data_IF_426574867286
#
_entry.id   IF_426574867286
#
_cell.length_a   1.000
_cell.length_b   1.000
_cell.length_c   1.000
_cell.angle_alpha   90.00
_cell.angle_beta   90.00
_cell.angle_gamma   90.00
#
_symmetry.space_group_name_H-M   'P 1'
#
loop_
_entity.id
_entity.type
_entity.pdbx_description
1 polymer ?
#
# COMPACT_ATOMS: atom_id res chain seq x y z
N UNK A 1 -16.19 15.31 -26.71
CA UNK A 1 -15.64 15.06 -25.75
C UNK A 1 -16.63 13.70 -25.10
N UNK A 2 -17.89 12.95 -25.45
CA UNK A 2 -18.12 11.85 -25.22
C UNK A 2 -17.48 10.43 -25.80
N UNK A 3 -16.79 11.01 -26.57
CA UNK A 3 -15.79 9.41 -27.52
C UNK A 3 -14.97 9.27 -26.61
N UNK A 4 -14.18 10.17 -25.48
CA UNK A 4 -13.09 9.70 -24.35
C UNK A 4 -13.80 8.83 -23.55
N UNK A 5 -15.13 9.25 -22.69
CA UNK A 5 -15.87 8.48 -21.63
C UNK A 5 -16.33 7.12 -22.23
N UNK A 6 -17.12 6.87 -23.72
CA UNK A 6 -17.52 5.41 -23.89
C UNK A 6 -16.43 4.68 -24.32
N UNK A 7 -15.13 5.24 -24.67
CA UNK A 7 -13.46 4.37 -24.53
C UNK A 7 -13.21 3.97 -23.23
N UNK A 8 -13.41 4.58 -22.08
CA UNK A 8 -12.75 3.89 -21.15
C UNK A 8 -13.81 3.17 -19.97
N UNK A 9 -15.20 3.66 -20.42
CA UNK A 9 -16.54 2.64 -19.97
C UNK A 9 -15.93 1.17 -20.68
N UNK A 10 -15.73 1.13 -21.39
CA UNK A 10 -15.17 -0.04 -22.37
C UNK A 10 -14.05 -0.64 -22.06
N UNK A 11 -13.20 0.13 -21.69
CA UNK A 11 -12.22 -0.79 -20.32
C UNK A 11 -12.01 -0.98 -19.27
N UNK A 12 -13.18 -0.15 -18.62
CA UNK A 12 -13.36 -0.91 -17.14
C UNK A 12 -14.10 -2.29 -17.25
N UNK A 13 -15.50 -2.03 -18.14
CA UNK A 13 -16.13 -3.68 -18.47
C UNK A 13 -15.09 -4.12 -18.90
N UNK A 14 -14.13 -4.36 -19.92
CA UNK A 14 -13.19 -5.54 -20.51
C UNK A 14 -12.55 -5.83 -19.13
N UNK A 15 -11.49 -5.13 -18.45
CA UNK A 15 -11.33 -5.31 -17.46
C UNK A 15 -12.36 -6.40 -16.05
N UNK A 16 -13.24 -5.96 -15.56
CA UNK A 16 -14.22 -6.12 -14.74
C UNK A 16 -14.35 -8.03 -15.39
N UNK A 17 -14.88 -8.19 -16.64
CA UNK A 17 -15.08 -8.76 -17.45
C UNK A 17 -14.17 -10.07 -17.44
N UNK A 18 -12.64 -9.66 -17.60
CA UNK A 18 -11.50 -10.07 -17.64
C UNK A 18 -11.20 -11.20 -16.17
N UNK A 19 -11.78 -10.17 -15.35
CA UNK A 19 -11.61 -10.18 -13.58
C UNK A 19 -12.20 -11.19 -13.33
N UNK A 20 -13.69 -11.84 -14.09
CA UNK A 20 -14.36 -12.39 -13.33
C UNK A 20 -14.26 -13.72 -14.14
N UNK A 21 -13.66 -13.75 -15.38
CA UNK A 21 -13.16 -14.92 -16.58
C UNK A 21 -11.89 -15.72 -15.71
N UNK A 22 -11.18 -15.31 -14.78
CA UNK A 22 -10.00 -14.96 -13.98
C UNK A 22 -10.09 -15.84 -12.86
N UNK A 23 -11.27 -15.49 -12.31
CA UNK A 23 -11.67 -16.05 -11.43
C UNK A 23 -12.31 -17.18 -11.46
N UNK A 24 -13.26 -17.19 -12.29
CA UNK A 24 -14.08 -18.57 -12.91
C UNK A 24 -12.51 -19.61 -13.58
N UNK A 25 -12.01 -19.44 -14.41
CA UNK A 25 -11.02 -20.36 -14.35
C UNK A 25 -9.85 -20.85 -13.29
N UNK A 26 -9.82 -20.12 -12.72
CA UNK A 26 -8.70 -20.53 -11.43
C UNK A 26 -9.86 -21.70 -10.38
N UNK A 27 -11.04 -20.90 -10.21
CA UNK A 27 -12.06 -21.86 -9.47
C UNK A 27 -12.34 -23.46 -10.46
N UNK A 28 -12.57 -23.21 -11.70
CA UNK A 28 -12.40 -24.67 -12.50
C UNK A 28 -11.04 -25.51 -12.64
N UNK A 29 -9.88 -24.58 -13.04
CA UNK A 29 -8.75 -25.27 -12.40
C UNK A 29 -8.75 -25.88 -11.32
N UNK A 30 -8.49 -25.73 -9.84
CA UNK A 30 -8.33 -25.70 -8.57
C UNK A 30 -9.71 -27.36 -8.78
N UNK A 31 -10.71 -26.95 -8.85
CA UNK A 31 -11.78 -27.77 -8.70
C UNK A 31 -11.15 -29.50 -9.42
N UNK A 32 -10.60 -28.94 -10.70
CA UNK A 32 -9.92 -30.06 -11.87
C UNK A 32 -9.15 -30.54 -11.54
N UNK A 33 -8.23 -29.84 -10.35
CA UNK A 33 -6.91 -30.73 -9.53
C UNK A 33 -7.29 -31.26 -8.20
N UNK A 34 -8.55 -31.49 -7.92
CA UNK A 34 -8.85 -32.14 -6.80
C UNK A 34 -9.21 -31.04 -5.67
N UNK A 35 -9.05 -29.40 -5.38
CA UNK A 35 -9.48 -29.28 -4.21
C UNK A 35 -10.92 -29.08 -4.32
N UNK A 36 -10.97 -29.14 -2.39
CA UNK A 36 -12.22 -28.95 -1.59
C UNK A 36 -12.72 -27.54 -2.88
N UNK A 37 -14.23 -27.36 -2.45
CA UNK A 37 -14.93 -26.46 -2.96
C UNK A 37 -14.84 -25.45 -2.48
N UNK A 38 -14.84 -25.16 -1.03
CA UNK A 38 -14.27 -24.00 -0.09
C UNK A 38 -12.85 -23.28 -0.45
N UNK A 39 -11.98 -24.11 -0.94
CA UNK A 39 -10.77 -23.97 -1.16
C UNK A 39 -10.61 -23.29 -2.38
N UNK A 40 -11.19 -23.72 -3.62
CA UNK A 40 -11.34 -23.42 -4.72
C UNK A 40 -12.21 -22.35 -5.09
N UNK A 41 -13.06 -21.93 -4.23
CA UNK A 41 -13.54 -20.43 -3.53
C UNK A 41 -13.19 -19.50 -3.72
N UNK A 42 -12.14 -19.67 -2.67
CA UNK A 42 -11.11 -18.66 -1.30
C UNK A 42 -10.10 -17.96 -2.11
N UNK A 43 -10.01 -19.00 -3.01
CA UNK A 43 -8.61 -18.52 -3.98
C UNK A 43 -9.23 -17.74 -4.97
N UNK A 44 -10.12 -18.37 -5.71
CA UNK A 44 -11.15 -17.43 -6.71
C UNK A 44 -11.46 -15.95 -6.69
N UNK A 45 -12.02 -16.02 -5.61
CA UNK A 45 -12.66 -14.72 -4.40
C UNK A 45 -11.40 -13.71 -4.21
N UNK A 46 -10.07 -14.30 -3.78
CA UNK A 46 -8.65 -13.29 -3.36
C UNK A 46 -7.96 -12.97 -4.24
N UNK A 47 -8.35 -13.22 -5.45
CA UNK A 47 -7.53 -13.24 -6.91
C UNK A 47 -7.30 -12.13 -7.43
N UNK A 48 -8.41 -11.28 -7.49
CA UNK A 48 -8.53 -9.99 -8.40
C UNK A 48 -7.65 -9.00 -7.33
N UNK A 49 -7.74 -9.34 -6.07
CA UNK A 49 -7.04 -8.42 -5.03
C UNK A 49 -5.48 -8.84 -4.57
N UNK A 50 -5.19 -9.94 -5.34
CA UNK A 50 -3.77 -10.50 -5.58
C UNK A 50 -3.50 -9.81 -6.66
N UNK A 51 -3.85 -9.93 -7.70
CA UNK A 51 -3.41 -9.34 -9.02
C UNK A 51 -3.38 -7.77 -8.85
N UNK A 52 -3.91 -7.26 -8.12
CA UNK A 52 -4.02 -6.22 -8.08
C UNK A 52 -2.78 -5.93 -7.69
N UNK A 53 -2.49 -6.90 -5.89
CA UNK A 53 -1.12 -5.94 -5.50
C UNK A 53 0.14 -6.47 -5.80
N UNK A 54 0.12 -7.77 -6.91
CA UNK A 54 1.26 -8.31 -7.58
C UNK A 54 1.81 -7.00 -8.38
N UNK A 55 0.98 -6.70 -9.46
CA UNK A 55 1.02 -5.59 -10.33
C UNK A 55 1.14 -4.21 -9.84
N UNK A 56 0.62 -3.75 -9.15
CA UNK A 56 0.23 -2.30 -8.53
C UNK A 56 1.58 -1.96 -7.23
N UNK A 57 2.08 -3.27 -6.09
CA UNK A 57 2.93 -2.95 -5.49
C UNK A 57 4.12 -3.91 -5.82
N UNK A 58 3.57 -5.68 -5.57
CA UNK A 58 5.06 -5.93 -5.83
C UNK A 58 6.12 -5.93 -6.83
N UNK A 59 5.36 -5.47 -8.38
CA UNK A 59 5.76 -5.27 -9.40
C UNK A 59 7.01 -3.55 -9.61
N UNK A 60 6.44 -2.62 -8.39
CA UNK A 60 6.99 -1.37 -8.18
C UNK A 60 8.11 -1.82 -7.45
N UNK A 61 7.82 -2.36 -6.49
CA UNK A 61 9.27 -2.93 -5.78
C UNK A 61 10.15 -3.97 -5.87
N UNK A 62 9.90 -4.80 -6.78
CA UNK A 62 11.30 -5.71 -7.37
C UNK A 62 12.01 -4.45 -8.50
N UNK A 63 11.29 -4.12 -8.96
CA UNK A 63 11.92 -2.74 -9.97
C UNK A 63 12.62 -1.96 -8.83
N UNK A 64 11.82 -1.19 -8.10
CA UNK A 64 12.85 -0.53 -7.13
C UNK A 64 14.16 -1.15 -6.87
N UNK A 65 13.98 -2.43 -6.54
CA UNK A 65 15.28 -3.29 -5.62
C UNK A 65 16.07 -3.17 -7.04
N UNK A 66 15.40 -3.88 -8.47
CA UNK A 66 16.23 -4.15 -9.38
C UNK A 66 17.33 -2.44 -9.84
N UNK A 67 16.48 -2.12 -9.44
CA UNK A 67 17.00 -0.33 -10.05
C UNK A 67 18.15 -0.31 -8.70
N UNK A 68 18.16 -0.33 -7.36
CA UNK A 68 19.19 -0.41 -6.59
C UNK A 68 20.50 -0.94 -6.13
N UNK A 69 20.32 -1.94 -7.34
CA UNK A 69 21.30 -3.10 -7.93
C UNK A 69 21.90 -2.08 -9.04
N UNK A 70 21.96 -1.20 -9.69
CA UNK A 70 22.22 -0.34 -10.60
C UNK A 70 22.62 0.83 -10.31
N UNK A 71 23.64 1.72 -11.03
CA UNK A 71 23.63 2.71 -11.22
C UNK A 71 22.89 3.44 -12.27
N UNK A 72 21.72 3.86 -11.51
CA UNK A 72 20.71 4.27 -12.48
C UNK A 72 20.99 5.82 -11.77
N UNK A 73 20.93 7.16 -12.52
CA UNK A 73 20.73 8.49 -12.75
C UNK A 73 19.22 8.63 -13.86
N UNK A 74 18.25 9.18 -13.68
CA UNK A 74 17.79 9.38 -14.54
C UNK A 74 17.64 9.78 -16.26
N UNK A 75 18.71 10.34 -16.22
CA UNK A 75 19.48 10.84 -17.24
C UNK A 75 19.82 10.11 -18.24
N UNK A 76 20.83 8.32 -17.51
CA UNK A 76 21.11 7.90 -18.47
C UNK A 76 20.76 6.35 -18.31
N UNK A 77 21.23 5.92 -19.36
CA UNK A 77 20.74 3.75 -18.89
C UNK A 77 21.31 3.44 -18.06
N UNK A 78 20.15 2.60 -17.06
CA UNK A 78 20.58 1.89 -16.16
C UNK A 78 21.84 0.65 -16.23
N UNK A 79 23.30 0.91 -15.41
CA UNK A 79 24.13 0.13 -15.44
C UNK A 79 24.46 -0.93 -14.64
N UNK A 80 24.71 -1.79 -14.61
CA UNK A 80 24.34 -2.71 -13.33
C UNK A 80 25.59 -2.89 -12.49
N UNK A 81 25.54 -2.55 -10.97
CA UNK A 81 27.00 -2.50 -10.60
C UNK A 81 27.06 -3.25 -9.41
N UNK A 82 25.85 -3.92 -9.09
CA UNK A 82 25.65 -5.26 -7.99
C UNK A 82 25.52 -4.75 -6.75
N UNK A 83 26.17 -5.37 -5.78
CA UNK A 83 26.34 -4.37 -4.50
C UNK A 83 26.86 -3.18 -3.87
N UNK A 84 27.76 -2.48 -5.53
CA UNK A 84 28.47 -1.26 -5.19
C UNK A 84 28.02 -0.67 -4.42
N UNK A 85 26.67 -0.01 -4.60
CA UNK A 85 25.09 0.88 -4.38
C UNK A 85 25.56 1.18 -2.63
N UNK A 86 24.93 -0.38 -2.37
CA UNK A 86 24.95 -1.10 -0.60
C UNK A 86 26.58 -0.92 0.06
N UNK A 87 27.56 -0.84 -0.58
CA UNK A 87 28.99 -0.62 0.05
C UNK A 87 29.18 0.60 0.23
N UNK A 88 28.95 1.62 -0.45
CA UNK A 88 28.99 3.10 -0.28
C UNK A 88 28.16 3.47 0.38
N UNK A 89 26.96 3.14 0.48
CA UNK A 89 25.76 3.65 1.26
C UNK A 89 26.16 3.08 2.97
N UNK A 90 26.77 1.84 3.34
CA UNK A 90 27.02 1.26 4.42
C UNK A 90 28.83 2.53 4.42
N UNK A 91 29.76 2.29 4.42
CA UNK A 91 31.04 2.35 4.60
C UNK A 91 31.59 4.27 4.21
N UNK A 92 30.73 4.87 2.88
CA UNK A 92 31.10 5.92 2.59
C UNK A 92 30.33 6.86 2.63
N UNK A 93 29.09 6.53 2.67
CA UNK A 93 27.77 7.89 2.42
C UNK A 93 27.91 8.25 4.47
N UNK A 94 28.34 9.57 4.58
CA UNK A 94 28.36 10.42 6.27
C UNK A 94 26.69 10.24 6.20
N UNK A 95 25.94 10.40 5.55
CA UNK A 95 24.28 10.88 6.07
C UNK A 95 23.11 9.52 5.99
N UNK A 96 24.46 8.45 5.33
CA UNK A 96 23.04 7.35 6.05
C UNK A 96 23.02 7.02 7.75
N UNK A 97 23.90 6.92 7.81
CA UNK A 97 23.98 6.34 9.62
C UNK A 97 23.40 7.28 10.47
N UNK A 98 23.47 8.83 10.33
CA UNK A 98 22.65 10.10 11.13
C UNK A 98 21.27 9.84 10.37
N UNK A 99 20.88 9.77 9.32
CA UNK A 99 19.31 9.53 8.60
C UNK A 99 18.69 8.56 9.40
N UNK A 100 19.55 7.13 9.15
CA UNK A 100 18.98 6.18 9.84
C UNK A 100 18.27 6.33 11.36
N UNK A 101 19.25 6.46 12.07
CA UNK A 101 19.26 6.76 13.61
C UNK A 101 17.81 8.01 13.77
N UNK A 102 18.16 9.23 13.03
CA UNK A 102 17.07 10.12 13.47
C UNK A 102 15.48 9.05 13.30
N UNK A 103 15.48 8.47 12.11
CA UNK A 103 14.28 8.30 11.14
C UNK A 103 14.12 7.22 12.49
N UNK A 104 14.79 6.16 13.09
CA UNK A 104 14.55 4.77 13.88
C UNK A 104 14.16 6.20 15.82
N UNK A 105 14.75 6.98 16.38
CA UNK A 105 14.67 7.57 17.24
C UNK A 105 13.00 8.24 17.25
N UNK A 106 12.81 8.85 15.87
CA UNK A 106 11.68 9.74 15.52
C UNK A 106 10.39 8.24 15.93
N UNK A 107 10.98 6.99 15.00
CA UNK A 107 9.66 6.25 15.52
C UNK A 107 9.74 5.50 16.40
N UNK A 108 10.51 5.31 17.42
CA UNK A 108 10.02 4.41 18.78
C UNK A 108 9.70 5.31 19.37
N UNK A 109 10.04 6.81 19.60
CA UNK A 109 9.49 7.62 20.02
C UNK A 109 7.75 8.22 19.71
N UNK A 110 7.74 8.69 18.39
CA UNK A 110 6.03 9.14 18.08
C UNK A 110 5.14 7.89 18.04
N UNK A 111 5.83 6.72 18.13
CA UNK A 111 4.64 5.54 18.10
C UNK A 111 4.06 5.39 19.10
N UNK A 112 4.49 5.32 20.43
CA UNK A 112 4.09 4.89 21.64
C UNK A 112 3.54 6.17 22.35
N UNK A 113 4.19 7.52 21.60
CA UNK A 113 3.49 8.48 22.03
C UNK A 113 1.81 8.50 21.78
N UNK A 114 1.83 8.40 19.89
CA UNK A 114 1.07 8.31 19.03
C UNK A 114 0.14 7.34 19.56
N UNK A 115 0.10 6.72 20.06
CA UNK A 115 -0.77 5.10 20.42
C UNK A 115 -1.24 5.48 22.22
N UNK A 116 -0.21 6.15 22.94
CA UNK A 116 -0.93 6.68 24.25
C UNK A 116 -1.45 7.66 24.26
N UNK A 117 -1.93 8.65 23.03
CA UNK A 117 -2.41 9.78 22.84
C UNK A 117 -3.95 9.22 22.18
N UNK A 118 -3.82 8.47 21.78
CA UNK A 118 -4.87 7.60 20.84
C UNK A 118 -5.55 6.80 21.91
N UNK A 119 -5.31 5.69 23.04
CA UNK A 119 -5.74 5.32 24.15
C UNK A 119 -6.30 6.42 24.98
N UNK A 120 -5.47 7.16 25.04
CA UNK A 120 -6.16 7.93 26.38
C UNK A 120 -7.60 8.60 25.72
N UNK A 121 -7.42 9.61 24.55
CA UNK A 121 -8.82 10.16 24.32
C UNK A 121 -10.20 8.80 23.60
N UNK A 122 -9.12 7.70 23.28
CA UNK A 122 -10.55 6.55 22.99
C UNK A 122 -11.17 6.33 24.75
N UNK A 123 -10.41 6.19 25.77
CA UNK A 123 -11.26 5.98 26.71
C UNK A 123 -11.59 7.38 27.40
N UNK A 124 -11.43 8.85 26.72
CA UNK A 124 -12.35 9.84 27.37
C UNK A 124 -14.04 9.78 26.83
N UNK A 125 -13.34 9.24 25.40
CA UNK A 125 -14.47 9.59 24.32
C UNK A 125 -16.04 8.20 24.78
N UNK A 126 -15.33 6.71 25.31
CA UNK A 126 -16.34 6.01 25.98
C UNK A 126 -16.58 6.38 27.04
N UNK A 127 -16.50 7.38 27.73
CA UNK A 127 -17.30 7.81 29.08
C UNK A 127 -18.69 8.06 28.32
N UNK A 128 -19.66 8.09 29.78
CA UNK A 128 -21.43 7.97 29.31
C UNK A 128 -21.53 9.50 29.62
N UNK A 129 -21.36 10.34 28.56
CA UNK A 129 -21.38 12.23 28.59
C UNK A 129 -22.16 12.37 27.31
N UNK A 130 -23.47 13.10 28.35
CA UNK A 130 -24.42 13.84 27.46
C UNK A 130 -23.99 14.47 25.87
N UNK A 131 -24.57 13.56 24.81
CA UNK A 131 -24.01 14.49 23.86
C UNK A 131 -23.02 13.63 22.83
N UNK A 132 -22.52 12.26 23.01
CA UNK A 132 -21.25 11.69 22.60
C UNK A 132 -21.14 11.72 21.42
N UNK A 133 -22.50 11.48 20.50
CA UNK A 133 -22.34 11.76 18.69
C UNK A 133 -21.28 12.98 18.23
N UNK A 134 -21.53 14.31 18.88
CA UNK A 134 -21.27 15.44 18.50
C UNK A 134 -19.35 15.45 18.58
N UNK A 135 -18.96 14.83 19.93
CA UNK A 135 -17.64 14.39 20.14
C UNK A 135 -16.70 13.59 19.30
N UNK A 136 -17.70 12.79 18.84
CA UNK A 136 -16.94 11.72 18.16
C UNK A 136 -16.92 11.95 16.34
N UNK A 137 -18.02 12.91 16.05
CA UNK A 137 -17.94 13.53 14.31
C UNK A 137 -16.70 14.65 14.60
N UNK A 138 -16.39 15.52 15.90
CA UNK A 138 -15.71 16.17 15.90
C UNK A 138 -14.63 16.04 15.72
N UNK A 139 -14.41 14.42 16.96
CA UNK A 139 -12.59 13.88 16.90
C UNK A 139 -12.31 13.40 15.60
N UNK A 140 -13.10 12.87 14.58
CA UNK A 140 -13.17 12.20 13.34
C UNK A 140 -12.68 12.98 12.37
N UNK A 141 -13.89 14.14 11.93
CA UNK A 141 -13.35 14.93 10.87
C UNK A 141 -12.19 15.13 10.63
N UNK A 142 -10.60 15.48 11.44
CA UNK A 142 -9.79 15.86 10.91
C UNK A 142 -9.23 14.75 10.00
N UNK A 143 -9.57 13.59 10.58
CA UNK A 143 -8.95 12.09 10.03
C UNK A 143 -9.47 11.79 8.62
N UNK A 144 -10.49 12.72 8.52
CA UNK A 144 -11.26 12.66 7.14
C UNK A 144 -10.81 13.55 5.89
N UNK A 145 -10.67 14.70 6.67
CA UNK A 145 -9.60 15.78 5.86
C UNK A 145 -9.02 15.58 5.34
N UNK A 146 -8.52 15.75 3.60
CA UNK A 146 -7.43 15.38 2.58
C UNK A 146 -6.16 16.14 3.62
N UNK A 147 -5.17 15.52 3.57
CA UNK A 147 -3.91 15.80 4.27
C UNK A 147 -3.08 17.21 3.64
N UNK A 148 -3.84 17.38 2.18
CA UNK A 148 -3.44 18.94 2.01
C UNK A 148 -4.30 19.79 2.48
N UNK A 149 -5.72 19.49 3.45
CA UNK A 149 -6.44 20.69 3.89
C UNK A 149 -5.81 21.00 5.34
N UNK A 150 -5.11 19.67 6.13
CA UNK A 150 -4.19 19.49 7.20
C UNK A 150 -3.22 20.08 7.23
N UNK A 151 -2.34 20.34 6.48
CA UNK A 151 -0.90 20.78 6.31
C UNK A 151 -0.59 22.20 6.06
N UNK A 152 -1.90 22.68 6.03
CA UNK A 152 -2.03 24.59 5.80
C UNK A 152 -2.19 25.30 7.16
#
# INVERSE_FOLDING_TARGET
MIRWYTATLLDYIFVGAAILLSMFALHWLLRKLGAKRETAAGFALILPWLLGFLIWNLGPYIASLYLSLTDYNVLQAPTFTGLANYKYMFTEDPNFWPSLRFTLLFSVINVPLGLVGALFTAMLLNQKVRGQGIWRTLYYLPAVLPAAATAL
#
